data_IF_455873722724
#
_entry.id   IF_455873722724
#
_cell.length_a   1.000
_cell.length_b   1.000
_cell.length_c   1.000
_cell.angle_alpha   90.00
_cell.angle_beta   90.00
_cell.angle_gamma   90.00
#
_symmetry.space_group_name_H-M   'P 1'
#
loop_
_entity.id
_entity.type
_entity.pdbx_description
1 polymer ?
#
# COMPACT_ATOMS: atom_id res chain seq x y z
N UNK A 1 45.90 -57.17 7.48
CA UNK A 1 44.26 -57.52 7.85
C UNK A 1 43.99 -56.03 8.66
N UNK A 2 42.50 -55.30 8.19
CA UNK A 2 41.74 -55.03 9.59
C UNK A 2 42.58 -53.41 9.29
N UNK A 3 41.95 -52.49 8.92
CA UNK A 3 41.01 -51.27 8.80
C UNK A 3 41.63 -49.70 9.42
N UNK A 4 40.61 -49.26 10.15
CA UNK A 4 40.42 -47.83 9.04
C UNK A 4 40.82 -46.46 9.40
N UNK A 5 40.86 -45.45 8.67
CA UNK A 5 40.44 -43.78 8.44
C UNK A 5 41.17 -43.04 7.71
N UNK A 6 40.77 -41.91 7.60
CA UNK A 6 39.53 -41.41 7.18
C UNK A 6 38.97 -41.09 5.71
N UNK A 7 37.80 -41.11 5.79
CA UNK A 7 37.51 -40.16 4.07
C UNK A 7 36.93 -38.88 4.58
N UNK A 8 37.41 -37.82 4.39
CA UNK A 8 36.82 -36.48 3.79
C UNK A 8 35.69 -36.29 2.82
N UNK A 9 34.56 -36.70 3.48
CA UNK A 9 33.49 -36.09 1.98
C UNK A 9 33.29 -34.98 2.74
N UNK A 10 34.13 -33.96 1.91
CA UNK A 10 33.80 -32.41 2.25
C UNK A 10 32.59 -32.14 1.06
N UNK A 11 31.38 -32.22 1.64
CA UNK A 11 29.59 -32.04 1.54
C UNK A 11 29.88 -30.76 0.73
N UNK A 12 29.93 -29.83 -0.47
CA UNK A 12 29.96 -28.47 -0.46
C UNK A 12 28.40 -28.50 -0.62
N UNK A 13 28.04 -28.00 0.38
CA UNK A 13 26.65 -27.33 0.81
C UNK A 13 26.53 -25.65 0.03
N UNK A 14 26.31 -26.16 -1.32
CA UNK A 14 25.89 -24.93 -1.98
C UNK A 14 25.35 -23.91 -1.35
N UNK A 15 25.49 -22.77 -0.41
CA UNK A 15 24.82 -21.46 0.59
C UNK A 15 23.94 -21.07 -0.42
N UNK A 16 22.61 -21.45 -0.26
CA UNK A 16 21.91 -20.47 -0.82
C UNK A 16 22.14 -19.37 -0.52
N UNK A 17 22.13 -18.33 -1.48
CA UNK A 17 22.04 -16.93 -1.32
C UNK A 17 20.61 -16.64 -0.45
N UNK A 18 20.55 -16.21 0.54
CA UNK A 18 18.83 -15.94 1.15
C UNK A 18 18.83 -14.01 0.38
N UNK A 19 18.03 -14.62 -0.28
CA UNK A 19 17.67 -13.30 -0.56
C UNK A 19 17.27 -12.12 -0.02
N UNK A 20 17.82 -11.00 0.22
CA UNK A 20 17.68 -9.93 1.07
C UNK A 20 15.77 -9.47 0.90
N UNK A 21 15.06 -10.20 1.64
CA UNK A 21 13.68 -10.45 1.53
C UNK A 21 12.68 -10.59 2.83
N UNK A 22 11.80 -10.28 3.25
CA UNK A 22 10.84 -10.77 4.28
C UNK A 22 9.97 -10.72 4.89
N UNK A 23 9.83 -8.89 5.05
CA UNK A 23 8.59 -8.32 5.99
C UNK A 23 7.54 -8.37 4.93
N UNK A 24 7.64 -8.45 3.55
CA UNK A 24 6.25 -8.10 2.93
C UNK A 24 6.20 -9.25 1.70
N UNK A 25 5.09 -9.55 1.14
CA UNK A 25 4.56 -10.29 0.04
C UNK A 25 5.25 -9.62 -0.98
N UNK A 26 5.65 -10.53 -2.16
CA UNK A 26 6.24 -9.88 -3.02
C UNK A 26 4.78 -9.70 -4.55
N UNK A 27 5.15 -8.72 -4.71
CA UNK A 27 4.67 -8.13 -5.42
C UNK A 27 4.39 -8.37 -7.24
N UNK A 28 3.89 -9.07 -7.79
CA UNK A 28 3.77 -9.38 -8.72
C UNK A 28 3.74 -8.17 -9.96
N UNK A 29 4.55 -8.11 -11.25
CA UNK A 29 4.54 -6.91 -11.98
C UNK A 29 2.84 -7.36 -13.02
N UNK A 30 2.76 -6.39 -12.85
CA UNK A 30 1.03 -5.71 -13.72
C UNK A 30 1.44 -4.94 -14.95
N UNK A 31 0.94 -5.78 -15.92
CA UNK A 31 1.22 -5.52 -17.67
C UNK A 31 0.03 -4.59 -18.21
N UNK A 32 -1.48 -4.92 -17.80
CA UNK A 32 -2.64 -4.94 -17.98
C UNK A 32 -3.54 -3.88 -17.54
N UNK A 33 -2.61 -3.01 -16.27
CA UNK A 33 -3.58 -2.06 -15.41
C UNK A 33 -4.81 -1.30 -15.81
N UNK A 34 -5.74 -1.00 -15.94
CA UNK A 34 -6.36 -0.11 -16.57
C UNK A 34 -6.83 1.40 -15.81
N UNK A 35 -6.95 2.26 -15.90
CA UNK A 35 -7.24 3.37 -15.60
C UNK A 35 -8.73 4.33 -15.68
N UNK A 36 -9.53 4.19 -14.78
CA UNK A 36 -10.99 4.69 -14.69
C UNK A 36 -11.12 6.27 -14.15
N UNK A 37 -10.88 7.10 -15.07
CA UNK A 37 -10.55 8.57 -14.88
C UNK A 37 -12.29 9.07 -14.52
N UNK A 38 -11.79 9.27 -12.94
CA UNK A 38 -13.19 10.33 -12.53
C UNK A 38 -13.62 11.91 -12.51
N UNK A 39 -12.14 12.81 -12.72
CA UNK A 39 -11.36 13.90 -12.88
C UNK A 39 -10.42 13.98 -13.59
N UNK A 40 -10.30 14.03 -15.16
CA UNK A 40 -8.85 14.34 -15.40
C UNK A 40 -7.80 13.71 -15.03
N UNK A 41 -6.87 14.18 -14.56
CA UNK A 41 -5.69 13.85 -14.46
C UNK A 41 -5.71 13.95 -12.87
N UNK A 42 -6.59 14.09 -12.06
CA UNK A 42 -6.84 14.46 -10.30
C UNK A 42 -7.36 13.38 -9.54
N UNK A 43 -8.21 12.71 -10.40
CA UNK A 43 -8.96 11.86 -9.49
C UNK A 43 -9.39 10.62 -10.65
N UNK A 44 -8.75 9.51 -10.73
CA UNK A 44 -8.58 8.31 -10.85
C UNK A 44 -8.63 6.48 -10.00
N UNK A 45 -9.40 5.98 -10.55
CA UNK A 45 -9.20 4.48 -10.19
C UNK A 45 -8.65 3.44 -10.63
N UNK A 46 -8.12 2.44 -10.31
CA UNK A 46 -7.14 1.29 -10.69
C UNK A 46 -7.60 0.27 -10.14
N UNK A 47 -8.63 -0.38 -11.16
CA UNK A 47 -9.05 -1.93 -10.61
C UNK A 47 -8.19 -2.85 -10.76
N UNK A 48 -8.61 -4.30 -9.85
CA UNK A 48 -7.45 -5.30 -9.98
C UNK A 48 -6.10 -4.80 -9.83
N UNK A 49 -5.93 -3.72 -8.82
CA UNK A 49 -4.51 -3.40 -8.76
C UNK A 49 -3.95 -4.49 -7.83
N UNK A 50 -4.02 -4.89 -7.10
CA UNK A 50 -3.63 -6.35 -6.05
C UNK A 50 -4.60 -6.68 -6.90
N UNK A 51 -4.04 -8.74 -6.69
CA UNK A 51 -4.91 -10.18 -6.82
C UNK A 51 -5.36 -10.07 -5.65
N UNK A 52 -6.53 -11.05 -5.29
CA UNK A 52 -6.89 -11.33 -3.79
C UNK A 52 -6.48 -12.04 -3.38
N UNK A 53 -5.03 -12.84 -4.09
CA UNK A 53 -3.99 -13.54 -3.25
C UNK A 53 -2.84 -12.54 -2.94
N UNK A 54 -2.62 -11.29 -3.28
CA UNK A 54 -1.78 -10.39 -2.88
C UNK A 54 -2.45 -9.51 -1.16
N UNK A 55 -3.57 -9.12 -1.83
CA UNK A 55 -4.37 -8.44 -0.72
C UNK A 55 -4.42 -9.21 0.37
N UNK A 56 -5.13 -10.77 0.38
CA UNK A 56 -4.77 -11.44 1.74
C UNK A 56 -3.59 -11.52 2.18
N UNK A 57 -2.17 -12.21 1.39
CA UNK A 57 -1.11 -11.86 1.66
C UNK A 57 -0.68 -10.53 2.66
N UNK A 58 -0.89 -9.49 2.07
CA UNK A 58 -0.28 -8.06 2.97
C UNK A 58 -0.94 -8.08 4.08
N UNK A 59 -2.50 -8.73 3.73
CA UNK A 59 -3.56 -8.39 5.02
C UNK A 59 -3.06 -9.26 6.40
N UNK A 60 -2.28 -10.82 6.19
CA UNK A 60 -1.62 -11.12 7.17
C UNK A 60 -0.45 -10.79 7.64
N UNK A 61 0.68 -10.14 6.71
CA UNK A 61 1.55 -9.84 6.95
C UNK A 61 1.45 -8.27 7.73
N UNK A 62 0.32 -7.41 7.68
CA UNK A 62 0.12 -6.26 8.31
C UNK A 62 -0.36 -6.78 9.37
N UNK A 63 -1.05 -7.68 10.01
CA UNK A 63 -2.05 -8.60 11.27
C UNK A 63 -0.62 -8.88 12.06
N UNK A 64 0.40 -9.68 11.36
CA UNK A 64 1.13 -10.16 12.23
C UNK A 64 2.27 -9.34 12.70
N UNK A 65 2.75 -8.15 12.09
CA UNK A 65 3.22 -6.69 12.52
C UNK A 65 2.39 -6.07 14.16
N UNK A 66 1.13 -6.32 14.07
CA UNK A 66 0.20 -5.77 15.35
C UNK A 66 -0.42 -4.47 14.71
N UNK A 67 -1.69 -4.08 14.67
CA UNK A 67 -1.74 -2.81 14.96
C UNK A 67 -2.34 -1.89 16.13
N UNK A 68 -1.97 -0.86 16.10
CA UNK A 68 -2.17 0.27 17.43
C UNK A 68 -3.46 1.15 16.46
N UNK A 69 -4.11 0.86 17.98
CA UNK A 69 -5.51 2.04 18.04
C UNK A 69 -4.73 3.34 17.82
N UNK A 70 -5.94 4.16 17.04
CA UNK A 70 -5.84 5.79 17.24
C UNK A 70 -6.76 5.93 17.14
N UNK A 71 -6.97 6.66 18.15
CA UNK A 71 -8.21 7.64 18.55
C UNK A 71 -8.15 9.37 18.41
N UNK A 72 -9.01 10.30 17.77
CA UNK A 72 -8.22 11.58 17.70
C UNK A 72 -9.78 11.84 18.91
N UNK A 73 -9.62 13.43 19.60
CA UNK A 73 -10.60 13.42 20.41
C UNK A 73 -11.25 14.62 19.56
N UNK A 74 -10.98 14.35 18.11
CA UNK A 74 -12.64 15.16 17.30
C UNK A 74 -12.43 16.51 16.36
N UNK A 75 -13.10 16.58 15.69
CA UNK A 75 -13.08 17.56 14.52
C UNK A 75 -12.84 19.16 15.84
N UNK A 76 -13.68 19.44 17.19
CA UNK A 76 -13.76 20.09 18.08
C UNK A 76 -12.35 20.80 18.28
N UNK A 77 -11.57 19.89 17.76
CA UNK A 77 -10.18 20.72 18.52
C UNK A 77 -9.02 20.76 17.24
N UNK A 78 -9.94 21.00 16.06
CA UNK A 78 -9.63 21.22 14.00
C UNK A 78 -8.77 19.93 14.08
N UNK A 79 -8.74 19.26 14.26
CA UNK A 79 -8.64 17.76 14.03
C UNK A 79 -9.32 17.06 13.13
N UNK A 80 -9.45 16.43 12.10
CA UNK A 80 -10.42 15.73 11.56
C UNK A 80 -10.30 14.34 12.86
N UNK A 81 -11.99 13.77 12.95
CA UNK A 81 -11.77 12.59 13.70
C UNK A 81 -11.21 11.23 13.22
N UNK A 82 -10.83 10.74 14.31
CA UNK A 82 -10.29 9.66 13.66
C UNK A 82 -10.25 8.60 14.84
N UNK A 83 -10.56 7.42 14.07
CA UNK A 83 -10.72 6.14 15.13
C UNK A 83 -10.76 5.09 14.20
N UNK A 84 -9.64 4.72 14.48
CA UNK A 84 -8.76 3.65 13.20
C UNK A 84 -7.65 2.56 14.04
N UNK A 85 -7.55 1.07 14.06
CA UNK A 85 -6.58 0.61 14.14
C UNK A 85 -5.41 0.88 12.57
N UNK A 86 -3.60 1.37 13.13
CA UNK A 86 -2.84 1.90 12.44
C UNK A 86 -2.07 1.23 12.47
N UNK A 87 -1.07 0.80 11.19
CA UNK A 87 0.28 0.15 11.67
C UNK A 87 1.44 1.72 10.61
N UNK A 88 2.21 2.04 10.73
CA UNK A 88 3.00 2.75 9.95
C UNK A 88 4.45 2.27 9.45
N UNK A 89 4.95 2.53 8.65
CA UNK A 89 6.48 1.74 8.10
C UNK A 89 6.82 2.78 7.17
N UNK A 90 8.20 3.01 7.51
CA UNK A 90 9.55 3.48 6.71
C UNK A 90 9.96 2.31 5.57
N UNK A 91 9.34 2.57 4.44
CA UNK A 91 10.12 1.37 3.79
C UNK A 91 10.12 1.33 2.44
N UNK A 92 11.44 1.82 2.15
CA UNK A 92 11.68 2.25 0.75
C UNK A 92 11.57 0.93 -0.27
N UNK A 93 11.92 0.09 0.02
CA UNK A 93 12.26 -1.23 -0.90
C UNK A 93 10.54 -1.70 -1.06
N UNK A 94 9.65 -1.59 -0.10
CA UNK A 94 8.07 -1.86 -0.33
C UNK A 94 7.43 -0.81 -1.25
N UNK A 95 8.04 0.34 -0.71
CA UNK A 95 7.72 1.92 -2.24
C UNK A 95 7.94 1.88 -3.21
N UNK A 96 9.15 1.33 -3.63
CA UNK A 96 9.30 0.80 -4.56
C UNK A 96 9.14 -0.27 -5.02
N UNK A 97 8.94 -1.13 -4.52
CA UNK A 97 7.91 -2.62 -5.16
C UNK A 97 6.93 -2.04 -5.71
N UNK A 98 5.62 -1.04 -5.46
CA UNK A 98 4.71 -0.86 -5.45
C UNK A 98 4.90 -0.08 -6.52
N UNK A 99 5.77 0.97 -6.77
CA UNK A 99 5.89 1.90 -7.68
C UNK A 99 6.10 0.95 -9.45
N UNK A 100 7.25 0.41 -8.93
CA UNK A 100 7.84 -0.96 -10.15
C UNK A 100 6.94 -1.74 -10.34
N UNK A 101 5.67 -1.78 -10.33
CA UNK A 101 4.51 -3.63 -10.16
C UNK A 101 3.82 -2.97 -11.39
N UNK A 102 4.18 -1.55 -12.50
CA UNK A 102 3.01 -0.97 -13.16
C UNK A 102 2.58 0.45 -12.97
N UNK A 103 2.65 0.72 -11.76
CA UNK A 103 2.26 1.92 -11.27
C UNK A 103 2.77 3.06 -11.96
N UNK A 104 4.32 2.94 -12.02
CA UNK A 104 4.90 3.75 -12.68
C UNK A 104 4.72 4.19 -14.48
N UNK A 105 4.24 3.12 -14.88
CA UNK A 105 3.84 3.23 -16.37
C UNK A 105 2.81 3.96 -16.86
N UNK A 106 1.80 4.15 -15.40
CA UNK A 106 0.24 4.63 -15.63
C UNK A 106 0.98 6.12 -15.33
N UNK A 107 1.35 6.47 -14.76
CA UNK A 107 2.18 7.59 -13.97
C UNK A 107 3.16 8.61 -15.43
N UNK A 108 3.80 7.62 -15.95
CA UNK A 108 4.21 7.54 -17.07
C UNK A 108 3.84 9.17 -17.96
N UNK A 109 2.49 9.31 -18.40
CA UNK A 109 1.63 9.33 -19.37
C UNK A 109 0.78 10.90 -18.69
N UNK A 110 0.97 10.79 -17.25
CA UNK A 110 0.15 11.67 -16.22
C UNK A 110 0.97 13.19 -15.75
N UNK A 111 0.66 14.09 -16.15
CA UNK A 111 1.76 15.47 -15.68
C UNK A 111 0.40 16.16 -14.87
N UNK A 112 1.04 16.66 -13.37
CA UNK A 112 0.09 17.38 -12.54
C UNK A 112 0.88 18.81 -13.09
N UNK A 113 0.50 19.88 -13.47
CA UNK A 113 0.71 21.09 -13.30
C UNK A 113 2.01 21.26 -13.49
N UNK A 114 2.57 20.48 -15.05
CA UNK A 114 4.00 20.02 -15.92
C UNK A 114 4.95 18.98 -14.33
N UNK A 115 4.36 19.03 -13.74
CA UNK A 115 5.40 17.71 -12.42
C UNK A 115 4.84 15.89 -12.98
N UNK A 116 5.93 15.76 -13.18
CA UNK A 116 6.14 14.57 -13.49
C UNK A 116 6.07 13.60 -11.76
N UNK A 117 5.10 12.63 -11.85
CA UNK A 117 5.72 11.74 -10.52
C UNK A 117 6.61 10.42 -10.42
N UNK A 118 7.48 10.69 -9.30
CA UNK A 118 9.11 9.77 -10.09
C UNK A 118 8.93 8.78 -8.98
N UNK A 119 8.10 8.21 -7.90
CA UNK A 119 7.76 7.34 -7.13
C UNK A 119 6.92 7.78 -5.89
N UNK A 120 6.63 6.71 -4.71
CA UNK A 120 5.89 6.94 -3.49
C UNK A 120 6.82 7.36 -2.85
N UNK A 121 6.21 7.89 -1.58
CA UNK A 121 6.32 8.45 -0.13
C UNK A 121 6.75 7.20 0.61
N UNK A 122 8.02 6.68 0.83
CA UNK A 122 8.33 5.46 1.53
C UNK A 122 7.48 5.58 2.98
N UNK A 123 6.69 6.14 3.82
CA UNK A 123 5.87 6.53 4.86
C UNK A 123 5.02 5.76 4.31
N UNK A 124 4.65 4.36 4.52
CA UNK A 124 3.49 3.42 4.18
C UNK A 124 3.07 3.27 5.33
N UNK A 125 1.35 3.37 5.15
CA UNK A 125 0.60 3.10 6.42
C UNK A 125 -0.91 2.09 6.02
N UNK A 126 -0.92 0.88 6.80
CA UNK A 126 -2.27 0.37 6.98
C UNK A 126 -3.14 1.27 7.66
N UNK A 127 -4.13 0.67 7.52
CA UNK A 127 -5.33 0.89 8.37
C UNK A 127 -6.40 -0.42 8.30
N UNK A 128 -6.84 -0.51 9.49
CA UNK A 128 -8.09 -1.51 9.48
C UNK A 128 -8.87 -0.81 10.57
N UNK A 129 -10.06 -1.01 9.83
CA UNK A 129 -11.27 -0.18 10.73
C UNK A 129 -12.21 -1.34 10.88
N UNK A 130 -12.33 -1.68 12.38
CA UNK A 130 -13.70 -2.20 13.01
C UNK A 130 -14.82 -1.80 12.63
N UNK A 131 -16.42 -2.27 13.18
CA UNK A 131 -17.58 -2.03 13.00
C UNK A 131 -17.35 -0.79 13.89
N UNK A 132 -17.98 0.64 13.33
CA UNK A 132 -18.05 1.75 14.55
C UNK A 132 -16.99 2.49 14.29
N UNK A 133 -15.58 2.11 13.77
CA UNK A 133 -14.78 2.89 12.97
C UNK A 133 -15.06 3.96 12.28
N UNK A 134 -14.26 5.15 12.68
CA UNK A 134 -14.57 5.85 11.29
C UNK A 134 -13.30 7.01 11.20
N UNK A 135 -12.96 6.98 9.97
CA UNK A 135 -12.15 8.58 9.51
C UNK A 135 -12.40 9.77 9.21
N UNK A 136 -12.82 10.62 10.16
CA UNK A 136 -13.81 11.58 9.15
C UNK A 136 -12.92 12.59 8.36
N UNK A 137 -13.79 13.66 7.51
CA UNK A 137 -13.60 14.56 6.36
C UNK A 137 -12.28 15.07 6.99
N UNK A 138 -11.33 14.95 5.84
CA UNK A 138 -9.92 15.52 6.04
C UNK A 138 -9.37 15.50 4.38
N UNK A 139 -8.27 16.85 4.47
CA UNK A 139 -7.19 17.10 3.37
C UNK A 139 -6.39 16.63 3.75
N UNK A 140 -5.20 15.42 3.06
CA UNK A 140 -4.44 15.40 2.71
C UNK A 140 -3.49 16.04 2.72
N UNK A 141 -2.00 16.48 3.99
CA UNK A 141 -1.12 17.98 3.84
C UNK A 141 -0.35 16.38 2.82
N UNK A 142 0.24 17.88 1.58
CA UNK A 142 1.50 17.42 1.43
C UNK A 142 3.15 16.99 2.09
N UNK A 143 3.46 16.53 1.96
CA UNK A 143 5.10 15.61 2.57
C UNK A 143 5.97 16.39 2.18
N UNK A 144 7.04 17.17 2.01
CA UNK A 144 7.73 17.55 2.15
C UNK A 144 9.14 16.70 2.23
N UNK A 145 9.64 15.87 1.42
CA UNK A 145 11.04 15.25 1.39
C UNK A 145 12.31 15.70 0.81
N UNK A 146 12.53 16.91 1.26
CA UNK A 146 13.70 17.48 1.53
C UNK A 146 14.06 18.48 0.35
N UNK A 147 12.96 19.24 0.49
CA UNK A 147 13.02 20.43 -0.64
C UNK A 147 12.65 20.39 -1.63
N UNK A 148 13.28 19.10 -2.40
CA UNK A 148 13.61 18.72 -3.84
C UNK A 148 11.72 17.78 -4.26
N UNK A 149 11.74 17.47 -3.54
CA UNK A 149 10.20 16.95 -3.52
C UNK A 149 9.55 17.06 -2.77
N UNK A 150 7.75 16.70 -3.07
CA UNK A 150 6.89 16.93 -2.44
C UNK A 150 5.29 16.11 -2.87
N UNK A 151 4.96 15.25 -2.11
CA UNK A 151 3.57 14.50 -2.54
C UNK A 151 2.52 15.14 -3.20
N UNK A 152 2.01 14.74 -4.21
CA UNK A 152 0.87 16.00 -4.78
C UNK A 152 -0.14 14.61 -4.72
N UNK A 153 -0.28 12.88 -5.11
CA UNK A 153 -0.92 12.32 -5.13
C UNK A 153 -1.43 11.76 -3.93
N UNK A 154 -2.40 11.18 -3.10
CA UNK A 154 -2.84 10.15 -2.29
C UNK A 154 -2.91 8.86 -3.12
N UNK A 155 -2.33 7.77 -3.29
CA UNK A 155 -2.79 6.14 -3.36
C UNK A 155 -3.56 5.68 -2.21
N UNK A 156 -4.67 4.96 -2.36
CA UNK A 156 -5.27 4.44 -1.83
C UNK A 156 -5.47 2.76 -2.22
N UNK A 157 -5.01 1.79 -1.54
CA UNK A 157 -5.30 0.22 -2.34
C UNK A 157 -5.92 -0.18 -0.92
N UNK A 158 -7.36 -0.67 -1.50
CA UNK A 158 -8.24 -1.40 -0.65
C UNK A 158 -7.93 -3.03 -0.86
N UNK A 159 -7.47 -3.34 0.35
CA UNK A 159 -6.89 -4.75 0.72
C UNK A 159 -8.33 -6.10 1.01
N UNK A 160 -9.67 -5.70 1.34
CA UNK A 160 -10.69 -6.06 1.64
C UNK A 160 -11.94 -5.21 1.17
N UNK A 161 -12.72 -5.99 0.84
CA UNK A 161 -14.19 -5.80 0.35
C UNK A 161 -15.14 -7.02 -0.09
N UNK A 162 -15.98 -7.29 0.24
CA UNK A 162 -17.35 -8.09 -0.72
C UNK A 162 -17.18 -7.88 -2.06
N UNK A 163 -16.57 -8.55 -2.72
CA UNK A 163 -16.66 -8.59 -4.47
C UNK A 163 -18.35 -9.93 -4.27
N UNK A 164 -19.33 -9.37 -4.95
CA UNK A 164 -19.77 -10.30 -6.09
C UNK A 164 -20.46 -9.97 -6.82
N UNK A 165 -20.47 -10.50 -8.16
CA UNK A 165 -21.41 -10.36 -9.09
C UNK A 165 -21.75 -8.89 -9.82
N UNK A 166 -21.42 -8.34 -10.72
CA UNK A 166 -22.56 -7.97 -12.41
C UNK A 166 -23.84 -7.43 -11.22
N UNK A 167 -23.71 -6.39 -10.56
CA UNK A 167 -25.12 -5.37 -11.05
C UNK A 167 -24.77 -4.46 -9.59
N UNK A 168 -25.10 -3.17 -9.86
CA UNK A 168 -25.39 -2.02 -9.14
C UNK A 168 -23.98 -1.11 -8.53
N UNK A 169 -24.23 -0.09 -8.99
CA UNK A 169 -23.05 1.45 -8.76
C UNK A 169 -22.95 1.33 -7.15
N UNK A 170 -22.01 1.76 -6.81
CA UNK A 170 -20.84 1.71 -5.32
C UNK A 170 -21.93 0.80 -4.05
N UNK A 171 -20.77 -0.47 -4.06
CA UNK A 171 -21.02 -1.11 -2.97
C UNK A 171 -20.37 -0.26 -1.60
N UNK A 172 -20.76 -0.71 -0.77
CA UNK A 172 -20.65 -0.41 0.66
C UNK A 172 -19.77 -0.95 1.14
N UNK A 173 -18.20 -0.44 1.36
CA UNK A 173 -17.38 -0.97 2.51
C UNK A 173 -17.81 -1.32 3.57
N UNK A 174 -17.42 -2.45 3.51
CA UNK A 174 -17.84 -3.58 4.95
C UNK A 174 -16.66 -3.68 6.22
N UNK A 175 -16.69 -2.70 6.90
CA UNK A 175 -15.99 -2.07 7.90
C UNK A 175 -16.55 -0.86 8.41
N UNK A 176 -15.21 0.29 8.74
CA UNK A 176 -15.86 1.62 9.16
C UNK A 176 -15.60 2.41 7.47
N UNK A 177 -15.89 3.51 7.77
CA UNK A 177 -16.14 4.85 6.90
C UNK A 177 -14.37 5.21 6.87
N UNK A 178 -14.05 6.08 5.55
CA UNK A 178 -12.81 7.07 5.58
C UNK A 178 -13.82 7.77 4.81
N UNK A 179 -13.83 9.26 4.64
CA UNK A 179 -14.12 10.41 3.72
C UNK A 179 -13.06 11.26 3.63
N UNK A 180 -12.92 11.19 2.09
CA UNK A 180 -11.64 12.15 1.64
C UNK A 180 -12.23 13.43 0.77
N UNK A 181 -12.26 14.40 1.38
CA UNK A 181 -12.51 15.73 0.87
C UNK A 181 -11.46 15.63 -0.19
N UNK A 182 -11.86 16.04 -1.76
CA UNK A 182 -11.11 16.77 -2.41
C UNK A 182 -11.53 18.01 -2.29
N UNK A 183 -10.40 18.93 -2.19
CA UNK A 183 -10.80 20.76 -2.13
C UNK A 183 -9.65 20.97 -3.66
N UNK A 184 -10.89 21.62 -4.22
CA UNK A 184 -10.68 22.34 -5.78
C UNK A 184 -9.58 23.59 -4.85
N UNK A 185 -8.47 24.19 -5.60
CA UNK A 185 -8.60 25.39 -5.63
C UNK A 185 -8.65 26.17 -6.73
#
# INVERSE_FOLDING_TARGET
MVTPGENDQQSRKRKKKTAVGGRWPPIKPKRDLQINRLKGTNLFTIPNFFTSSESKAFVRAAESIGFIHQGSLGPAKGEAYRDNDRISVADQGLAESIWQSGLKRIFDDIKLQGKVAIGLNPNIRFYRYKVGQRFGRHIDESVDLGGVHITQYTLLVYLTGNGSNHNTSMQSLVGGETVFMIVES
#
